data_IF_380346896662
#
_entry.id   IF_380346896662
#
_cell.length_a   1.000
_cell.length_b   1.000
_cell.length_c   1.000
_cell.angle_alpha   90.00
_cell.angle_beta   90.00
_cell.angle_gamma   90.00
#
_symmetry.space_group_name_H-M   'P 1'
#
loop_
_entity.id
_entity.type
_entity.pdbx_description
1 polymer ?
#
# COMPACT_ATOMS: atom_id res chain seq x y z
N UNK A 1 23.03 -8.23 3.00
CA UNK A 1 22.92 -9.80 3.89
C UNK A 1 22.42 -9.47 5.06
N UNK A 2 20.95 -9.20 5.10
CA UNK A 2 20.13 -9.35 6.32
C UNK A 2 19.24 -10.48 6.79
N UNK A 3 19.83 -11.54 7.36
CA UNK A 3 19.02 -12.83 7.50
C UNK A 3 17.13 -12.41 7.54
N UNK A 4 16.78 -13.86 6.81
CA UNK A 4 15.15 -13.66 7.26
C UNK A 4 15.15 -14.18 8.69
N UNK A 5 14.43 -13.79 9.55
CA UNK A 5 13.75 -14.58 10.90
C UNK A 5 12.36 -14.28 10.41
N UNK A 6 11.90 -15.26 9.68
CA UNK A 6 10.56 -15.90 9.96
C UNK A 6 10.32 -16.52 10.90
N UNK A 7 9.24 -15.52 11.91
CA UNK A 7 8.52 -16.60 13.48
C UNK A 7 7.61 -16.64 13.10
N UNK A 8 7.70 -18.24 12.20
CA UNK A 8 6.63 -19.21 12.49
C UNK A 8 6.60 -19.65 14.14
N UNK A 9 4.75 -20.09 14.38
CA UNK A 9 4.75 -20.36 15.87
C UNK A 9 5.34 -21.36 15.96
N UNK A 10 6.06 -22.58 15.24
CA UNK A 10 7.15 -23.38 15.75
C UNK A 10 8.57 -22.34 16.24
N UNK A 11 8.29 -21.63 16.03
CA UNK A 11 9.81 -20.70 16.20
C UNK A 11 9.46 -20.22 17.76
N UNK A 12 8.53 -19.99 18.08
CA UNK A 12 7.50 -19.43 19.47
C UNK A 12 8.14 -20.94 20.23
N UNK A 13 7.23 -22.07 19.60
CA UNK A 13 7.58 -23.23 20.37
C UNK A 13 8.85 -23.69 20.42
N UNK A 14 9.72 -23.50 19.68
CA UNK A 14 11.10 -24.04 19.71
C UNK A 14 12.19 -23.19 20.85
N UNK A 15 11.24 -21.54 21.20
CA UNK A 15 11.83 -20.71 21.77
C UNK A 15 11.60 -21.19 23.15
N UNK A 16 10.53 -21.98 23.74
CA UNK A 16 9.42 -22.06 24.58
C UNK A 16 9.92 -23.62 24.99
N UNK A 17 9.99 -24.06 24.03
CA UNK A 17 10.28 -25.53 24.08
C UNK A 17 12.54 -25.89 24.67
N UNK A 18 12.87 -24.81 24.30
CA UNK A 18 14.38 -25.18 24.49
C UNK A 18 14.51 -23.89 25.73
N UNK A 19 13.52 -23.24 26.48
CA UNK A 19 13.94 -22.86 28.30
C UNK A 19 12.99 -23.74 28.80
N UNK A 20 12.16 -24.71 27.92
CA UNK A 20 11.61 -25.62 28.95
C UNK A 20 12.62 -26.67 29.01
N UNK A 21 13.52 -26.96 28.55
CA UNK A 21 14.88 -27.96 28.10
C UNK A 21 15.52 -27.83 29.19
N UNK A 22 15.29 -26.77 29.21
CA UNK A 22 16.91 -25.82 30.41
C UNK A 22 16.39 -26.14 31.91
N UNK A 23 15.03 -25.38 32.20
CA UNK A 23 14.40 -25.66 33.04
C UNK A 23 14.45 -26.85 33.34
N UNK A 24 14.10 -27.92 33.32
CA UNK A 24 13.95 -29.61 33.45
C UNK A 24 14.97 -30.30 33.19
N UNK A 25 16.27 -30.06 32.60
CA UNK A 25 17.50 -30.46 33.09
C UNK A 25 18.05 -29.54 33.83
N UNK A 26 17.71 -28.21 34.34
CA UNK A 26 18.07 -27.61 36.02
C UNK A 26 17.28 -28.72 36.90
N UNK A 27 16.00 -28.87 36.97
CA UNK A 27 15.08 -29.91 37.28
C UNK A 27 16.22 -31.36 37.97
N UNK A 28 15.69 -31.80 36.50
CA UNK A 28 16.71 -33.29 36.86
C UNK A 28 18.09 -33.12 37.81
N UNK A 29 19.03 -32.24 37.04
CA UNK A 29 20.29 -32.22 37.80
C UNK A 29 20.37 -32.19 39.26
N UNK A 30 19.17 -31.00 39.50
CA UNK A 30 19.09 -30.90 40.80
C UNK A 30 18.55 -31.98 41.99
N UNK A 31 17.38 -33.15 41.31
CA UNK A 31 16.97 -33.86 41.98
C UNK A 31 18.24 -35.44 41.63
N UNK A 32 18.73 -35.41 40.85
CA UNK A 32 19.90 -36.31 40.96
C UNK A 32 20.96 -35.94 41.69
N UNK A 33 21.36 -34.67 41.84
CA UNK A 33 22.43 -34.03 43.08
C UNK A 33 21.62 -34.07 44.65
N UNK A 34 20.38 -33.90 44.49
CA UNK A 34 19.77 -34.56 45.60
C UNK A 34 19.79 -36.31 46.07
N UNK A 35 19.50 -36.82 45.00
CA UNK A 35 18.94 -38.57 45.21
C UNK A 35 20.50 -38.53 45.86
N UNK A 36 21.98 -38.32 45.03
CA UNK A 36 23.12 -38.99 45.14
C UNK A 36 23.93 -38.14 46.59
N UNK A 37 23.46 -37.32 47.14
CA UNK A 37 23.48 -36.52 48.75
C UNK A 37 22.49 -37.02 49.54
N UNK A 38 21.65 -38.27 49.13
CA UNK A 38 20.51 -38.90 50.26
C UNK A 38 20.94 -40.57 50.32
N UNK A 39 21.62 -41.04 49.07
CA UNK A 39 22.48 -42.19 48.78
C UNK A 39 23.93 -42.65 49.44
N UNK A 40 24.21 -41.00 49.80
CA UNK A 40 25.48 -40.92 50.69
C UNK A 40 25.28 -40.72 52.00
N UNK A 41 23.95 -40.16 52.86
CA UNK A 41 23.68 -40.38 53.96
C UNK A 41 22.77 -41.53 54.46
N UNK A 42 22.50 -41.99 53.64
CA UNK A 42 21.76 -44.09 54.32
C UNK A 42 23.52 -44.63 54.50
N UNK A 43 24.70 -44.34 53.67
CA UNK A 43 25.62 -44.96 54.08
C UNK A 43 26.86 -44.62 54.41
N UNK A 44 26.67 -43.72 55.61
CA UNK A 44 27.29 -43.52 56.62
C UNK A 44 27.71 -44.01 57.50
N UNK A 45 28.14 -45.30 57.75
CA UNK A 45 28.89 -46.60 58.09
C UNK A 45 30.28 -46.33 57.73
N UNK A 46 31.23 -45.47 57.44
CA UNK A 46 32.37 -45.35 57.62
C UNK A 46 33.50 -45.66 56.40
N UNK A 47 33.92 -44.82 55.91
CA UNK A 47 34.54 -44.86 54.42
C UNK A 47 34.72 -43.67 53.87
N UNK A 48 36.04 -43.25 54.19
CA UNK A 48 36.88 -41.92 53.45
C UNK A 48 37.30 -42.14 51.67
N UNK A 49 37.62 -41.45 51.22
CA UNK A 49 38.08 -40.69 50.01
C UNK A 49 37.15 -41.38 48.83
N UNK A 50 36.65 -41.06 47.89
CA UNK A 50 36.13 -41.36 46.09
C UNK A 50 35.70 -40.14 45.08
N UNK A 51 35.33 -38.89 45.84
CA UNK A 51 34.69 -37.91 45.46
C UNK A 51 35.38 -37.74 44.20
N UNK A 52 35.45 -38.25 42.86
CA UNK A 52 36.45 -38.10 41.95
C UNK A 52 36.37 -36.64 41.74
N UNK A 53 37.13 -35.93 41.68
CA UNK A 53 37.65 -34.19 41.09
C UNK A 53 36.52 -33.62 40.01
N UNK A 54 36.96 -35.18 39.01
CA UNK A 54 36.20 -34.66 37.74
C UNK A 54 34.82 -34.54 37.33
N UNK A 55 33.61 -35.28 38.56
CA UNK A 55 32.41 -34.76 38.99
C UNK A 55 32.07 -33.30 38.54
N UNK A 56 32.83 -32.82 39.94
CA UNK A 56 33.00 -31.43 40.36
C UNK A 56 32.90 -30.77 39.55
N UNK A 57 34.04 -30.72 38.68
CA UNK A 57 34.62 -29.67 37.47
C UNK A 57 33.35 -29.90 36.13
N UNK A 58 32.91 -31.08 35.86
CA UNK A 58 32.10 -31.19 34.95
C UNK A 58 30.63 -30.64 35.30
N UNK A 59 30.37 -30.90 36.67
CA UNK A 59 28.94 -29.50 36.89
C UNK A 59 29.34 -28.29 36.87
N UNK A 60 30.80 -28.16 37.34
CA UNK A 60 30.51 -26.23 37.40
C UNK A 60 30.71 -26.21 35.78
N UNK A 61 31.19 -26.60 34.90
CA UNK A 61 31.23 -26.39 33.39
C UNK A 61 29.76 -26.71 32.83
N UNK A 62 29.00 -27.46 32.93
CA UNK A 62 27.79 -27.38 32.95
C UNK A 62 27.07 -26.16 33.84
N UNK A 63 27.06 -25.92 34.68
CA UNK A 63 26.66 -24.44 35.12
C UNK A 63 26.86 -23.38 34.56
N UNK A 64 27.90 -22.97 34.20
CA UNK A 64 28.67 -22.12 33.51
C UNK A 64 28.04 -21.96 32.24
N UNK A 65 27.79 -22.86 31.36
CA UNK A 65 27.45 -23.03 30.11
C UNK A 65 26.09 -22.76 29.80
N UNK A 66 25.28 -23.24 31.14
CA UNK A 66 23.54 -23.31 31.14
C UNK A 66 23.85 -21.74 31.42
N UNK A 67 24.46 -20.47 32.52
CA UNK A 67 24.40 -19.22 32.40
C UNK A 67 24.46 -18.63 31.77
N UNK A 68 25.70 -18.84 30.83
CA UNK A 68 26.22 -18.29 29.22
C UNK A 68 25.03 -18.81 28.10
N UNK A 69 24.66 -19.65 28.37
CA UNK A 69 23.42 -20.12 27.13
C UNK A 69 22.38 -18.85 27.63
N UNK A 70 22.04 -18.92 29.06
CA UNK A 70 20.53 -17.99 28.96
C UNK A 70 20.72 -16.32 29.47
N UNK A 71 22.26 -16.22 29.31
CA UNK A 71 22.33 -14.90 28.76
C UNK A 71 22.41 -14.32 27.68
N UNK A 72 22.92 -15.45 26.60
CA UNK A 72 22.89 -15.65 25.20
C UNK A 72 21.26 -15.25 24.83
N UNK A 73 20.37 -15.82 25.14
CA UNK A 73 19.23 -15.95 25.09
C UNK A 73 18.07 -14.99 25.22
N UNK A 74 18.50 -14.18 26.41
CA UNK A 74 17.95 -12.86 26.97
C UNK A 74 18.64 -11.61 26.14
N UNK A 75 19.91 -11.66 25.99
CA UNK A 75 20.41 -10.71 24.95
C UNK A 75 19.61 -10.33 23.59
N UNK A 76 19.69 -11.82 22.95
CA UNK A 76 18.53 -12.12 21.56
C UNK A 76 17.10 -11.73 21.76
N UNK A 77 16.91 -11.89 22.80
CA UNK A 77 15.27 -11.32 23.24
C UNK A 77 14.99 -9.77 23.04
N UNK A 78 16.16 -9.35 24.06
CA UNK A 78 16.31 -7.86 23.99
C UNK A 78 16.81 -7.20 22.89
N UNK A 79 17.87 -7.48 22.30
CA UNK A 79 18.25 -6.98 21.19
C UNK A 79 16.90 -6.76 19.90
N UNK A 80 15.97 -7.79 19.80
CA UNK A 80 14.86 -8.30 18.88
C UNK A 80 13.64 -7.50 19.51
N UNK A 81 13.28 -7.18 20.82
CA UNK A 81 12.44 -6.33 21.16
C UNK A 81 13.04 -4.70 21.24
N UNK A 82 14.21 -4.21 20.81
CA UNK A 82 14.62 -3.30 20.45
C UNK A 82 14.75 -2.72 19.21
N UNK A 83 14.57 -3.75 18.43
CA UNK A 83 14.45 -3.67 17.03
C UNK A 83 13.35 -3.74 16.42
N UNK A 84 12.35 -3.65 16.70
CA UNK A 84 10.69 -3.83 17.05
C UNK A 84 10.23 -2.18 17.23
N UNK A 85 11.21 -1.80 18.17
CA UNK A 85 11.24 -0.57 18.87
C UNK A 85 11.35 0.47 17.42
N UNK A 86 12.12 0.57 17.02
CA UNK A 86 12.73 1.41 15.72
C UNK A 86 11.85 1.10 14.62
N UNK A 87 11.05 0.34 14.18
CA UNK A 87 10.18 0.39 13.23
C UNK A 87 8.99 1.07 13.55
N UNK A 88 8.24 1.16 14.77
CA UNK A 88 7.04 2.20 15.25
C UNK A 88 7.13 3.27 14.91
N UNK A 89 8.48 3.69 14.64
CA UNK A 89 8.78 5.55 14.58
C UNK A 89 9.41 6.00 13.50
N UNK A 90 9.54 4.98 12.22
CA UNK A 90 10.14 5.24 10.90
C UNK A 90 9.73 6.30 10.51
N UNK A 91 10.90 7.65 9.80
CA UNK A 91 10.18 8.62 9.73
C UNK A 91 9.97 8.46 7.85
N UNK A 92 8.36 8.22 7.96
CA UNK A 92 8.07 8.26 6.77
C UNK A 92 7.84 9.61 5.57
N UNK A 93 8.22 10.78 6.41
CA UNK A 93 8.05 12.34 6.03
C UNK A 93 5.81 12.45 5.79
N UNK A 94 5.57 11.74 6.86
CA UNK A 94 4.01 12.07 7.10
C UNK A 94 3.83 11.47 8.96
N UNK A 95 2.89 12.40 9.28
CA UNK A 95 2.83 12.27 10.59
C UNK A 95 1.46 11.26 10.87
N UNK A 96 1.77 10.59 11.15
CA UNK A 96 0.94 9.41 11.17
C UNK A 96 0.01 9.50 12.52
N UNK A 97 0.59 9.69 14.28
CA UNK A 97 0.35 9.62 15.11
C UNK A 97 -1.13 10.22 15.51
N UNK A 98 -1.16 11.51 15.06
CA UNK A 98 -2.38 12.27 15.25
C UNK A 98 -3.35 12.56 13.44
N UNK A 99 -3.66 11.52 13.28
CA UNK A 99 -4.22 11.33 11.37
C UNK A 99 -5.20 10.19 11.77
N UNK A 100 -6.49 10.74 11.46
CA UNK A 100 -7.90 9.21 10.87
C UNK A 100 -7.76 9.46 9.52
N UNK A 101 -8.06 8.22 9.28
CA UNK A 101 -8.04 7.52 7.83
C UNK A 101 -9.15 7.12 8.06
N UNK A 102 -10.15 7.47 6.32
CA UNK A 102 -11.27 6.92 6.55
C UNK A 102 -11.21 6.79 4.86
N UNK A 103 -12.04 5.38 4.45
CA UNK A 103 -11.60 5.36 2.82
C UNK A 103 -13.77 4.90 2.49
N UNK A 104 -13.85 5.46 1.22
CA UNK A 104 -14.89 5.36 0.79
C UNK A 104 -14.39 4.64 -0.56
N UNK A 105 -15.37 3.99 -0.89
CA UNK A 105 -15.51 3.39 -2.59
C UNK A 105 -17.05 3.71 -2.94
N UNK A 106 -16.95 4.88 -3.84
CA UNK A 106 -18.03 5.91 -4.78
C UNK A 106 -18.27 4.79 -5.74
N UNK A 107 -19.56 4.06 -5.70
CA UNK A 107 -19.89 3.54 -7.20
C UNK A 107 -20.61 4.14 -8.05
N UNK A 108 -20.02 3.78 -9.28
CA UNK A 108 -19.98 4.95 -10.52
C UNK A 108 -21.41 4.45 -10.80
N UNK A 109 -22.50 3.99 -10.51
CA UNK A 109 -23.73 4.22 -10.81
C UNK A 109 -24.25 4.98 -9.94
N UNK A 110 -24.02 5.67 -8.45
CA UNK A 110 -24.39 6.37 -8.04
C UNK A 110 -23.49 7.90 -8.07
N UNK A 111 -22.34 7.95 -8.90
CA UNK A 111 -21.46 9.15 -8.74
C UNK A 111 -20.83 8.96 -10.04
N UNK A 112 -21.97 9.09 -11.57
CA UNK A 112 -21.10 8.64 -12.57
C UNK A 112 -20.65 9.90 -13.48
N UNK A 113 -20.65 10.88 -12.69
CA UNK A 113 -19.28 11.86 -13.44
C UNK A 113 -18.33 12.99 -12.19
N UNK A 114 -17.67 13.34 -12.76
CA UNK A 114 -16.48 14.31 -12.03
C UNK A 114 -17.04 15.17 -11.02
N UNK A 115 -18.12 15.88 -11.31
CA UNK A 115 -18.78 16.83 -10.82
C UNK A 115 -19.35 16.23 -9.20
N UNK A 116 -19.93 15.24 -9.62
CA UNK A 116 -20.55 14.32 -8.10
C UNK A 116 -20.06 13.58 -7.25
N UNK A 117 -18.25 13.31 -7.67
CA UNK A 117 -17.13 12.99 -6.93
C UNK A 117 -16.64 13.99 -5.96
N UNK A 118 -16.66 15.15 -7.08
CA UNK A 118 -15.77 16.52 -6.25
C UNK A 118 -16.91 17.37 -5.29
N UNK A 119 -18.54 16.79 -5.57
CA UNK A 119 -18.64 17.54 -4.66
C UNK A 119 -19.33 16.99 -3.21
N UNK A 120 -19.04 15.54 -3.95
CA UNK A 120 -18.87 14.49 -2.27
C UNK A 120 -17.94 14.86 -1.53
N UNK A 121 -17.03 14.62 -2.01
CA UNK A 121 -15.18 14.58 -1.67
C UNK A 121 -15.57 16.49 -0.65
N UNK A 122 -15.68 17.22 -1.32
CA UNK A 122 -16.09 18.52 -1.01
C UNK A 122 -17.14 18.69 0.31
N UNK A 123 -18.22 18.11 0.23
CA UNK A 123 -19.10 17.74 1.34
C UNK A 123 -18.86 17.50 2.45
N UNK A 124 -18.07 16.17 1.97
CA UNK A 124 -17.34 15.22 3.43
C UNK A 124 -16.25 16.01 3.95
N UNK A 125 -15.58 17.07 3.52
CA UNK A 125 -14.38 17.50 3.94
C UNK A 125 -14.68 18.66 4.52
N UNK A 126 -15.88 19.26 4.26
CA UNK A 126 -16.95 20.41 5.34
C UNK A 126 -17.14 19.59 6.13
N UNK A 127 -18.18 19.09 6.55
CA UNK A 127 -18.50 18.16 7.66
C UNK A 127 -17.58 17.61 8.80
N UNK A 128 -16.32 16.51 8.31
CA UNK A 128 -15.47 16.72 8.74
C UNK A 128 -14.51 17.62 9.74
N UNK A 129 -14.35 18.88 8.53
CA UNK A 129 -13.84 19.84 9.46
C UNK A 129 -14.28 20.54 10.55
N UNK A 130 -15.70 20.61 10.56
CA UNK A 130 -16.70 21.07 11.29
C UNK A 130 -16.66 20.36 12.58
N UNK A 131 -16.03 19.41 13.11
CA UNK A 131 -15.81 18.09 13.79
C UNK A 131 -14.98 18.93 14.94
N UNK A 132 -15.24 19.25 16.50
CA UNK A 132 -14.57 19.95 16.81
C UNK A 132 -12.78 18.99 17.11
N UNK A 133 -11.79 19.62 17.39
CA UNK A 133 -10.59 19.38 17.13
C UNK A 133 -9.99 18.85 16.20
N UNK A 134 -10.33 18.75 14.92
CA UNK A 134 -10.00 18.29 13.64
C UNK A 134 -9.62 20.08 12.60
N UNK A 135 -8.48 19.53 12.91
CA UNK A 135 -7.68 20.85 12.19
C UNK A 135 -7.51 20.92 10.72
N UNK A 136 -6.58 20.09 10.14
CA UNK A 136 -6.58 19.85 8.66
C UNK A 136 -7.19 18.81 7.98
N UNK A 137 -8.23 18.85 7.16
CA UNK A 137 -8.69 17.70 6.69
C UNK A 137 -8.77 17.80 5.24
N UNK A 138 -8.16 16.70 4.21
CA UNK A 138 -8.40 16.64 3.10
C UNK A 138 -8.80 15.00 2.37
N UNK A 139 -8.99 14.80 1.19
CA UNK A 139 -8.96 13.66 0.64
C UNK A 139 -8.10 13.27 -0.64
N UNK A 140 -7.63 12.25 -1.19
CA UNK A 140 -7.28 11.60 -2.28
C UNK A 140 -7.15 10.07 -2.85
N UNK A 141 -7.00 9.85 -4.05
CA UNK A 141 -7.42 8.50 -4.22
C UNK A 141 -6.49 7.46 -4.56
N UNK A 142 -5.93 7.71 -3.61
CA UNK A 142 -4.94 6.30 -2.93
C UNK A 142 -4.37 6.28 -1.84
N UNK A 143 -4.14 5.22 -0.87
CA UNK A 143 -3.60 5.83 0.49
C UNK A 143 -2.33 6.09 0.44
N UNK A 144 -2.05 7.05 1.19
CA UNK A 144 -0.73 7.82 1.32
C UNK A 144 0.22 6.73 1.50
N UNK A 145 -0.15 5.32 2.03
CA UNK A 145 1.42 4.63 2.63
C UNK A 145 0.59 3.19 1.79
N UNK A 146 1.09 2.62 1.03
CA UNK A 146 1.50 1.73 -0.13
C UNK A 146 0.78 1.43 -1.19
N UNK A 147 0.21 2.65 -1.05
CA UNK A 147 -0.72 3.79 -2.60
C UNK A 147 0.39 4.09 -3.63
N UNK A 148 0.30 3.21 -5.00
CA UNK A 148 0.59 4.12 -5.83
C UNK A 148 -0.21 3.97 -7.19
N UNK A 149 -0.05 5.23 -8.02
CA UNK A 149 -1.20 5.28 -9.08
C UNK A 149 -0.14 6.09 -10.15
N UNK A 150 0.36 4.56 -11.30
CA UNK A 150 1.36 5.46 -12.04
C UNK A 150 0.82 5.66 -13.39
N UNK A 151 1.30 7.10 -13.61
CA UNK A 151 1.00 7.75 -14.52
C UNK A 151 2.19 8.16 -15.36
N UNK A 152 2.06 7.73 -17.02
CA UNK A 152 3.41 7.81 -17.90
C UNK A 152 3.45 9.39 -17.83
N UNK A 153 5.15 9.53 -17.73
CA UNK A 153 5.47 11.37 -18.06
C UNK A 153 5.50 10.84 -19.70
N UNK A 154 5.01 12.37 -20.25
CA UNK A 154 5.24 12.44 -21.57
C UNK A 154 7.17 12.45 -21.60
N UNK A 155 7.67 11.82 -22.12
CA UNK A 155 9.02 11.93 -22.40
C UNK A 155 9.95 11.49 -23.78
N UNK A 156 10.94 11.87 -24.14
CA UNK A 156 11.39 11.89 -25.59
C UNK A 156 12.47 10.39 -25.21
N UNK A 157 12.59 9.94 -24.06
CA UNK A 157 13.33 8.87 -23.84
C UNK A 157 12.58 7.35 -24.32
N UNK A 158 13.34 6.31 -24.76
CA UNK A 158 11.93 5.20 -25.57
C UNK A 158 12.03 4.22 -24.34
N UNK A 159 12.26 4.45 -23.14
CA UNK A 159 11.27 4.06 -21.57
C UNK A 159 10.63 4.95 -20.94
N UNK A 160 9.47 4.30 -20.81
CA UNK A 160 7.87 5.04 -20.81
C UNK A 160 8.52 4.85 -19.07
N UNK A 161 8.79 6.44 -18.46
CA UNK A 161 8.85 6.98 -17.09
C UNK A 161 7.60 7.05 -16.49
N UNK A 162 7.04 6.06 -15.16
CA UNK A 162 6.19 6.55 -14.82
C UNK A 162 6.31 7.21 -13.13
N UNK A 163 5.34 7.91 -12.56
CA UNK A 163 5.65 8.87 -11.71
C UNK A 163 3.96 8.30 -10.67
N UNK A 164 3.81 8.48 -9.36
CA UNK A 164 2.88 8.40 -8.88
C UNK A 164 2.10 9.87 -8.52
N UNK A 165 1.01 9.29 -9.58
CA UNK A 165 -0.23 10.44 -9.77
C UNK A 165 -1.05 10.18 -8.43
N UNK A 166 -1.16 11.72 -7.82
CA UNK A 166 -2.47 11.78 -6.84
C UNK A 166 -3.43 12.77 -6.96
N UNK A 167 -4.54 12.22 -7.00
CA UNK A 167 -5.08 14.12 -6.89
C UNK A 167 -6.24 14.26 -5.51
N UNK A 168 -5.60 15.51 -5.04
CA UNK A 168 -5.99 15.95 -3.77
C UNK A 168 -7.49 16.64 -3.42
N UNK A 169 -8.18 16.76 -3.08
CA UNK A 169 -9.04 17.80 -2.35
C UNK A 169 -8.46 18.38 -1.01
N UNK A 170 -8.73 19.66 -0.85
CA UNK A 170 -8.78 20.33 0.41
C UNK A 170 -7.79 20.15 0.92
N UNK A 171 -7.10 20.24 2.46
CA UNK A 171 -5.78 20.44 2.95
C UNK A 171 -5.10 19.18 3.09
N UNK A 172 -5.25 18.54 2.26
CA UNK A 172 -4.77 16.90 2.70
C UNK A 172 -2.83 16.80 3.11
N UNK A 173 -1.88 17.35 1.99
CA UNK A 173 -0.94 17.86 2.86
C UNK A 173 -0.90 18.18 3.92
N UNK A 174 -1.40 19.39 4.23
CA UNK A 174 -1.16 19.72 5.79
C UNK A 174 -1.61 18.95 6.86
N UNK A 175 -2.95 18.12 6.66
CA UNK A 175 -2.96 16.94 7.57
C UNK A 175 -2.34 15.93 7.68
N UNK A 176 -1.21 15.79 6.76
CA UNK A 176 -0.48 14.65 6.61
C UNK A 176 0.86 15.04 7.67
N UNK A 177 1.22 16.67 7.60
CA UNK A 177 1.89 17.16 7.90
C UNK A 177 3.37 17.42 7.09
N UNK A 178 3.01 17.25 5.81
CA UNK A 178 4.28 17.17 4.30
C UNK A 178 4.31 18.65 4.65
N UNK A 179 6.05 19.20 4.99
CA UNK A 179 6.52 20.39 4.69
C UNK A 179 6.12 20.86 3.13
N UNK A 180 5.82 22.06 3.33
CA UNK A 180 5.57 22.81 1.66
C UNK A 180 7.76 23.44 2.05
N UNK A 181 8.21 23.33 0.94
CA UNK A 181 9.08 23.18 0.64
C UNK A 181 9.62 24.80 -0.25
N UNK A 182 8.94 24.91 -1.09
CA UNK A 182 9.36 26.14 -2.03
C UNK A 182 7.71 25.89 -2.75
N UNK A 183 7.08 27.63 -3.16
CA UNK A 183 6.11 28.00 -3.64
C UNK A 183 4.88 28.13 -2.77
N UNK A 184 3.71 27.30 -3.37
CA UNK A 184 2.35 27.34 -2.57
C UNK A 184 1.58 25.89 -2.86
N UNK A 185 0.93 25.73 -1.95
CA UNK A 185 -0.02 24.53 -1.81
C UNK A 185 -1.89 25.29 -3.04
N UNK A 186 -2.14 23.87 -2.87
CA UNK A 186 -3.23 24.31 -3.40
C UNK A 186 -4.65 24.88 -2.58
N UNK A 187 -5.22 26.47 -3.47
CA UNK A 187 -6.22 26.73 -2.72
C UNK A 187 -7.44 27.12 -3.21
N UNK A 188 -8.12 28.08 -3.24
CA UNK A 188 -9.68 27.84 -3.60
C UNK A 188 -10.08 28.77 -5.02
N UNK A 189 -8.50 29.06 -5.89
CA UNK A 189 -8.39 29.89 -6.60
C UNK A 189 -7.74 28.86 -7.99
N UNK A 190 -7.56 27.45 -7.39
CA UNK A 190 -7.28 26.23 -8.24
C UNK A 190 -8.45 25.73 -8.89
N UNK A 191 -9.25 26.25 -9.20
CA UNK A 191 -10.66 25.15 -9.96
C UNK A 191 -10.54 25.05 -10.99
N UNK A 192 -11.93 23.97 -11.36
CA UNK A 192 -11.63 23.77 -12.74
C UNK A 192 -11.77 24.65 -13.88
N UNK A 193 -11.41 24.67 -14.82
CA UNK A 193 -11.01 25.53 -16.11
C UNK A 193 -10.16 26.61 -15.35
N UNK A 194 -9.41 26.89 -14.51
CA UNK A 194 -8.80 27.65 -14.34
C UNK A 194 -7.01 26.75 -15.05
N UNK A 195 -6.03 27.80 -14.44
CA UNK A 195 -4.48 27.32 -14.84
C UNK A 195 -4.52 25.91 -14.59
N UNK A 196 -4.02 24.58 -14.88
CA UNK A 196 -3.61 23.46 -14.82
C UNK A 196 -2.40 23.62 -13.64
N UNK A 197 -2.35 23.39 -12.66
CA UNK A 197 -1.26 23.59 -11.39
C UNK A 197 -1.26 21.95 -10.83
N UNK A 198 0.12 21.95 -10.69
CA UNK A 198 0.53 20.81 -9.67
C UNK A 198 1.51 21.12 -8.26
N UNK A 199 1.03 20.37 -7.52
CA UNK A 199 2.82 20.61 -6.82
C UNK A 199 3.17 19.27 -6.56
N UNK A 200 4.62 18.91 -6.60
CA UNK A 200 5.71 17.88 -6.76
C UNK A 200 6.37 17.68 -5.30
N UNK A 201 6.85 16.23 -5.54
CA UNK A 201 7.80 16.25 -4.36
C UNK A 201 9.12 16.42 -4.59
N UNK A 202 10.47 16.93 -3.67
CA UNK A 202 11.69 16.53 -4.18
C UNK A 202 12.25 15.49 -4.80
N UNK A 203 11.72 14.61 -4.41
CA UNK A 203 12.33 13.01 -4.90
C UNK A 203 11.85 13.45 -6.85
N UNK A 204 10.49 13.88 -7.21
CA UNK A 204 10.24 14.11 -8.51
C UNK A 204 10.94 15.17 -8.92
N UNK A 205 11.96 16.41 -8.38
CA UNK A 205 12.01 16.93 -9.09
C UNK A 205 13.77 17.25 -8.73
N UNK A 206 14.49 16.38 -8.06
CA UNK A 206 15.76 15.59 -8.45
C UNK A 206 16.29 14.81 -9.49
N UNK A 207 14.58 13.94 -9.78
CA UNK A 207 15.05 13.09 -10.94
C UNK A 207 14.56 13.39 -12.30
N UNK A 208 13.73 14.69 -12.31
CA UNK A 208 12.56 14.68 -13.56
C UNK A 208 12.86 16.32 -13.89
N UNK A 209 13.44 16.86 -13.04
CA UNK A 209 13.52 18.42 -12.94
C UNK A 209 15.10 18.97 -13.08
N UNK A 210 15.41 20.32 -14.08
CA UNK A 210 16.27 20.69 -13.72
C UNK A 210 16.31 22.79 -13.70
N UNK A 211 17.18 23.05 -12.47
CA UNK A 211 17.35 24.18 -12.17
C UNK A 211 16.33 24.74 -11.07
N UNK A 212 15.37 25.47 -11.48
CA UNK A 212 14.04 26.37 -10.78
C UNK A 212 12.71 25.23 -10.93
N UNK A 213 12.29 24.61 -9.93
CA UNK A 213 10.91 23.99 -10.36
C UNK A 213 9.75 24.61 -10.65
N UNK A 214 9.27 25.56 -9.97
CA UNK A 214 8.36 27.14 -10.14
C UNK A 214 8.01 27.09 -11.16
N UNK A 215 6.96 27.16 -11.88
CA UNK A 215 6.42 27.12 -13.45
C UNK A 215 6.72 26.34 -14.46
N UNK A 216 7.80 25.77 -13.70
CA UNK A 216 7.58 24.28 -14.78
C UNK A 216 6.47 23.55 -15.54
N UNK A 217 6.69 22.97 -16.48
CA UNK A 217 5.50 22.09 -16.81
C UNK A 217 5.99 20.84 -16.77
N UNK A 218 5.19 20.15 -16.15
CA UNK A 218 4.67 18.84 -16.18
C UNK A 218 4.24 17.81 -17.59
N UNK A 219 4.50 17.01 -18.13
CA UNK A 219 3.40 16.62 -19.28
C UNK A 219 3.41 15.21 -19.08
N UNK A 220 2.02 14.95 -19.47
CA UNK A 220 1.70 13.68 -19.26
C UNK A 220 1.17 12.63 -20.48
N UNK A 221 1.17 11.35 -20.77
CA UNK A 221 0.60 10.84 -21.86
C UNK A 221 -0.15 10.43 -21.52
N UNK A 222 -1.67 10.42 -21.76
CA UNK A 222 -2.59 10.18 -21.66
C UNK A 222 -3.55 9.76 -22.26
N UNK A 223 -2.85 9.24 -23.61
CA UNK A 223 -2.77 8.03 -24.89
C UNK A 223 -3.84 6.85 -24.78
N UNK A 224 -3.28 6.23 -23.64
CA UNK A 224 -3.90 4.92 -23.01
C UNK A 224 -5.40 5.02 -22.15
N UNK A 225 -5.92 6.34 -21.83
CA UNK A 225 -7.40 6.73 -21.82
C UNK A 225 -8.15 7.50 -22.64
N UNK A 226 -7.24 7.27 -23.82
CA UNK A 226 -8.23 8.04 -25.14
C UNK A 226 -8.19 9.51 -25.30
N UNK A 227 -7.67 10.26 -24.16
CA UNK A 227 -7.50 11.73 -24.00
C UNK A 227 -6.20 12.02 -24.63
N UNK A 228 -6.28 13.40 -25.03
CA UNK A 228 -4.99 14.06 -25.44
C UNK A 228 -3.63 14.56 -24.27
N UNK A 229 -2.80 14.67 -24.31
CA UNK A 229 -1.64 14.62 -23.84
C UNK A 229 -1.69 16.10 -22.96
N UNK A 230 -1.43 15.70 -21.46
CA UNK A 230 -1.62 16.95 -20.61
C UNK A 230 -0.74 17.79 -20.28
N UNK A 231 -0.29 18.41 -20.10
CA UNK A 231 0.78 19.97 -18.84
C UNK A 231 -0.03 20.63 -18.22
N UNK A 232 1.01 20.44 -16.65
CA UNK A 232 0.26 21.23 -15.40
C UNK A 232 1.61 21.87 -15.14
N UNK A 233 1.38 22.64 -14.79
CA UNK A 233 2.25 23.76 -13.95
C UNK A 233 2.89 23.96 -12.88
N UNK A 234 3.93 23.71 -11.98
CA UNK A 234 4.26 22.97 -10.85
C UNK A 234 4.55 24.78 -10.39
N UNK A 235 3.44 24.63 -8.79
CA UNK A 235 3.45 25.91 -8.53
C UNK A 235 3.76 25.43 -6.70
N UNK A 236 4.35 24.35 -6.42
CA UNK A 236 4.53 23.91 -5.07
C UNK A 236 5.24 22.86 -5.09
N UNK A 237 6.72 22.69 -4.28
CA UNK A 237 7.76 21.41 -3.54
C UNK A 237 7.10 21.17 -2.61
N UNK A 238 7.21 19.96 -2.15
CA UNK A 238 6.92 19.20 -0.86
C UNK A 238 8.00 18.19 -0.55
N UNK A 239 7.90 18.26 1.09
CA UNK A 239 8.62 16.95 1.43
C UNK A 239 8.16 15.85 1.09
N UNK A 240 9.08 14.55 1.53
CA UNK A 240 8.61 13.03 0.42
C UNK A 240 7.94 12.40 1.75
N UNK A 241 7.22 11.57 0.96
CA UNK A 241 6.38 10.87 1.46
C UNK A 241 7.00 9.74 1.05
N UNK A 242 7.65 8.41 1.97
CA UNK A 242 7.86 7.07 1.34
C UNK A 242 6.68 6.14 1.89
N UNK A 243 6.07 6.19 0.77
CA UNK A 243 4.63 5.56 0.74
C UNK A 243 5.23 3.61 0.73
N UNK A 244 6.61 3.58 0.37
CA UNK A 244 6.94 2.09 0.64
C UNK A 244 7.07 1.28 1.69
N UNK A 245 7.23 2.89 3.04
CA UNK A 245 7.99 1.78 3.88
C UNK A 245 9.50 3.27 3.98
N UNK A 246 9.61 2.67 4.77
CA UNK A 246 11.16 3.75 5.43
C UNK A 246 12.86 3.12 4.78
N UNK A 247 12.51 2.19 4.55
CA UNK A 247 13.62 1.34 3.86
C UNK A 247 13.63 1.51 2.49
N UNK A 248 12.34 2.08 2.12
CA UNK A 248 12.56 2.47 0.62
C UNK A 248 13.11 3.89 -0.11
N UNK A 249 13.03 4.38 -1.26
CA UNK A 249 13.59 5.45 -1.87
C UNK A 249 11.95 5.72 -1.99
N UNK A 250 11.65 7.43 -1.40
CA UNK A 250 10.44 8.13 -1.74
C UNK A 250 10.11 7.92 -3.31
N UNK A 251 9.09 7.44 -4.24
CA UNK A 251 8.34 7.79 -5.26
C UNK A 251 8.35 9.25 -5.53
N UNK A 252 8.80 9.61 -6.76
CA UNK A 252 8.59 10.81 -7.68
C UNK A 252 6.70 10.99 -7.63
N UNK A 253 6.53 11.96 -7.04
CA UNK A 253 5.19 12.02 -6.76
C UNK A 253 4.53 13.60 -7.33
N UNK A 254 3.81 13.67 -8.40
CA UNK A 254 2.83 14.70 -8.92
C UNK A 254 1.66 14.47 -8.26
N UNK A 255 1.22 15.72 -7.01
CA UNK A 255 -0.21 16.29 -6.99
C UNK A 255 -0.87 17.18 -7.65
N UNK A 256 -2.01 16.91 -7.99
CA UNK A 256 -2.54 17.29 -8.97
C UNK A 256 -4.22 18.07 -7.73
N UNK A 257 -4.90 19.18 -8.05
CA UNK A 257 -6.17 19.43 -7.67
C UNK A 257 -7.61 18.52 -8.20
N UNK A 258 -8.03 17.60 -7.67
CA UNK A 258 -9.15 16.56 -8.05
C UNK A 258 -10.38 17.75 -8.82
N UNK A 259 -10.36 18.93 -8.73
CA UNK A 259 -11.10 19.65 -9.38
C UNK A 259 -10.61 20.03 -10.93
N UNK A 260 -8.91 19.84 -11.07
CA UNK A 260 -8.17 20.09 -12.50
C UNK A 260 -8.47 18.35 -13.35
N UNK A 261 -8.36 17.29 -12.99
CA UNK A 261 -7.84 16.28 -13.39
C UNK A 261 -9.05 16.05 -14.22
N UNK A 262 -8.85 15.59 -15.58
CA UNK A 262 -9.81 15.31 -16.84
C UNK A 262 -10.63 14.44 -16.47
N UNK A 263 -12.43 14.40 -16.68
CA UNK A 263 -13.37 13.81 -16.16
C UNK A 263 -13.05 12.03 -17.09
N UNK A 264 -12.19 11.78 -17.52
CA UNK A 264 -12.28 10.44 -18.30
C UNK A 264 -11.28 9.88 -17.49
N UNK A 265 -10.06 10.71 -17.29
CA UNK A 265 -8.78 10.14 -16.32
C UNK A 265 -9.03 9.76 -14.62
N UNK A 266 -10.23 10.84 -13.96
CA UNK A 266 -10.62 10.47 -12.71
C UNK A 266 -11.40 9.42 -12.97
N UNK A 267 -12.12 9.55 -13.62
CA UNK A 267 -12.87 7.96 -13.82
C UNK A 267 -12.46 6.49 -14.05
N UNK A 268 -10.96 6.86 -14.63
CA UNK A 268 -10.04 5.40 -15.01
C UNK A 268 -9.38 5.30 -13.59
N UNK A 269 -9.52 6.57 -12.91
CA UNK A 269 -8.13 5.82 -11.50
C UNK A 269 -9.03 5.86 -10.52
N UNK A 270 -10.09 6.47 -9.86
CA UNK A 270 -10.58 6.79 -8.81
C UNK A 270 -11.04 4.86 -8.70
N UNK A 271 -11.17 4.34 -7.87
CA UNK A 271 -11.30 3.21 -7.15
C UNK A 271 -11.72 2.95 -5.77
N UNK A 272 -10.96 4.06 -4.90
CA UNK A 272 -10.99 4.68 -3.58
C UNK A 272 -10.99 5.85 -3.36
N UNK A 273 -11.31 6.66 -2.58
CA UNK A 273 -11.30 7.62 -1.94
C UNK A 273 -11.03 8.11 -0.51
N UNK A 274 -9.67 8.05 -0.34
CA UNK A 274 -9.19 8.37 1.22
C UNK A 274 -9.10 9.92 2.05
N UNK A 275 -9.88 9.86 3.27
CA UNK A 275 -10.07 10.46 3.38
C UNK A 275 -9.29 10.90 4.87
N UNK A 276 -8.41 11.73 4.99
CA UNK A 276 -7.20 12.13 5.88
C UNK A 276 -7.57 13.77 6.76
N UNK A 277 -7.48 13.15 8.41
CA UNK A 277 -7.83 14.41 9.37
C UNK A 277 -6.73 14.12 10.13
N UNK A 278 -6.46 15.22 9.79
CA UNK A 278 -5.69 15.61 11.15
C UNK A 278 -6.46 15.89 12.37
N UNK A 279 -6.35 15.51 13.59
CA UNK A 279 -6.93 15.86 15.04
C UNK A 279 -5.77 16.54 15.90
N UNK A 280 -6.50 16.63 16.95
CA UNK A 280 -5.94 17.43 18.00
C UNK A 280 -5.69 16.33 19.61
N UNK A 281 -6.45 15.38 19.79
CA UNK A 281 -6.59 14.26 20.58
C UNK A 281 -6.38 12.68 19.74
N UNK A 282 -6.09 11.78 20.92
CA UNK A 282 -6.30 10.11 20.03
C UNK A 282 -7.58 10.05 18.91
N UNK A 283 -6.57 9.74 17.93
CA UNK A 283 -7.78 9.41 16.60
C UNK A 283 -8.76 8.63 16.59
N UNK A 284 -8.64 7.69 17.41
CA UNK A 284 -9.41 6.49 17.32
C UNK A 284 -10.78 7.18 17.94
N UNK A 285 -10.40 8.33 19.34
CA UNK A 285 -12.02 8.99 19.54
C UNK A 285 -12.58 9.49 18.57
N UNK A 286 -12.03 9.83 17.20
CA UNK A 286 -12.75 10.55 16.40
C UNK A 286 -13.57 9.74 15.43
N UNK A 287 -13.02 7.94 15.41
CA UNK A 287 -13.09 7.52 14.33
C UNK A 287 -15.08 7.71 13.90
N UNK A 288 -16.06 7.49 15.19
CA UNK A 288 -17.54 7.41 15.17
C UNK A 288 -18.24 8.91 14.24
N UNK A 289 -17.00 10.28 14.93
CA UNK A 289 -17.51 10.94 14.29
C UNK A 289 -17.20 11.15 13.00
N UNK A 290 -16.20 10.90 12.71
CA UNK A 290 -15.94 10.98 11.33
C UNK A 290 -16.72 10.09 10.18
N UNK A 291 -16.90 8.58 10.32
CA UNK A 291 -17.72 7.76 9.61
C UNK A 291 -19.39 8.16 9.98
N UNK A 292 -20.01 9.45 10.62
CA UNK A 292 -20.77 10.08 10.75
C UNK A 292 -21.12 11.07 9.87
N UNK A 293 -19.83 11.74 9.97
CA UNK A 293 -19.52 12.82 8.32
C UNK A 293 -19.73 12.43 7.57
N UNK A 294 -19.05 11.34 6.89
CA UNK A 294 -19.40 10.84 5.55
C UNK A 294 -20.86 9.90 5.39
N UNK A 295 -21.86 9.65 6.47
CA UNK A 295 -22.95 8.86 6.38
C UNK A 295 -24.16 10.10 5.78
N UNK A 296 -23.97 11.47 7.17
CA UNK A 296 -24.38 12.55 6.65
C UNK A 296 -24.87 12.92 4.98
N UNK A 297 -23.52 12.82 4.34
CA UNK A 297 -23.69 13.38 3.21
C UNK A 297 -23.94 12.49 2.03
N UNK A 298 -23.75 10.72 2.21
CA UNK A 298 -23.99 9.96 1.66
C UNK A 298 -24.51 8.72 2.44
N UNK A 299 -25.45 8.41 3.09
CA UNK A 299 -26.01 7.67 4.02
C UNK A 299 -25.98 6.07 2.71
N UNK A 300 -25.77 6.16 1.69
CA UNK A 300 -25.59 5.01 1.14
C UNK A 300 -24.34 4.35 0.76
N UNK A 301 -23.31 5.19 1.05
CA UNK A 301 -21.74 4.56 1.08
C UNK A 301 -21.92 3.61 2.50
N UNK A 302 -20.80 2.57 1.67
CA UNK A 302 -20.17 1.69 2.83
C UNK A 302 -18.87 2.54 3.22
N UNK A 303 -18.81 2.98 4.60
CA UNK A 303 -17.73 3.54 5.24
C UNK A 303 -16.63 2.15 5.59
N UNK A 304 -15.86 2.21 4.59
CA UNK A 304 -14.27 1.53 5.13
C UNK A 304 -14.05 2.47 6.21
N UNK A 305 -13.74 1.14 7.23
CA UNK A 305 -13.48 1.64 8.89
C UNK A 305 -12.26 2.94 9.06
N UNK A 306 -12.84 3.71 9.70
CA UNK A 306 -12.34 4.77 10.31
C UNK A 306 -11.51 4.69 11.44
N UNK A 307 -9.76 4.94 11.14
CA UNK A 307 -8.79 3.99 11.97
C UNK A 307 -7.44 5.06 11.87
N UNK A 308 -7.00 4.74 12.73
CA UNK A 308 -5.64 5.72 13.01
C UNK A 308 -4.44 5.47 11.63
N UNK A 309 -4.04 6.51 11.23
CA UNK A 309 -3.34 5.89 10.01
C UNK A 309 -1.88 5.32 10.58
N UNK A 310 -1.54 5.45 11.77
CA UNK A 310 -0.78 4.47 12.12
C UNK A 310 -1.04 3.02 12.43
N UNK A 311 -1.98 2.74 12.26
CA UNK A 311 -2.69 0.98 12.06
C UNK A 311 -2.24 0.95 10.80
N UNK A 312 -2.53 1.57 9.49
CA UNK A 312 -2.07 1.40 8.64
C UNK A 312 -0.71 1.32 8.10
N UNK A 313 0.26 2.18 8.88
CA UNK A 313 1.45 2.32 8.32
C UNK A 313 2.05 0.99 9.16
N UNK A 314 1.47 0.06 10.56
CA UNK A 314 1.61 -0.81 11.41
C UNK A 314 1.51 -2.10 9.98
N UNK A 315 0.28 -1.55 9.24
CA UNK A 315 -0.23 -2.93 8.57
C UNK A 315 0.85 -3.16 7.53
N UNK A 316 1.04 -1.68 7.03
CA UNK A 316 2.09 -2.04 5.61
C UNK A 316 3.59 -2.35 6.00
N UNK A 317 4.37 -2.30 7.00
CA UNK A 317 5.57 -2.74 7.62
C UNK A 317 5.61 -4.27 8.12
N UNK A 318 4.36 -4.73 8.34
CA UNK A 318 4.02 -6.41 8.37
C UNK A 318 3.63 -6.74 7.34
N UNK A 319 2.99 -6.25 5.91
CA UNK A 319 2.60 -6.58 4.72
C UNK A 319 3.57 -6.56 4.00
N UNK A 320 4.91 -6.26 4.02
CA UNK A 320 6.17 -6.21 3.17
C UNK A 320 7.39 -6.20 4.23
N UNK A 321 7.38 -7.41 4.44
CA UNK A 321 8.62 -7.44 5.18
C UNK A 321 10.10 -8.04 3.93
N UNK A 322 11.23 -6.93 4.20
CA UNK A 322 12.06 -7.02 3.38
C UNK A 322 12.68 -8.12 2.16
N UNK A 323 12.18 -8.09 1.39
CA UNK A 323 12.53 -8.65 0.50
C UNK A 323 13.19 -7.70 -0.51
N UNK A 324 14.44 -8.24 0.20
CA UNK A 324 15.81 -7.79 -1.01
C UNK A 324 16.29 -8.14 -2.34
N UNK A 325 15.40 -8.85 -2.66
CA UNK A 325 15.38 -9.66 -4.03
C UNK A 325 14.44 -9.75 -5.01
N UNK A 326 13.91 -8.39 -5.53
CA UNK A 326 13.23 -7.79 -6.42
C UNK A 326 13.72 -6.50 -6.96
N UNK A 327 14.77 -6.40 -7.30
CA UNK A 327 15.24 -5.62 -8.18
C UNK A 327 15.36 -5.51 -9.30
N UNK A 328 14.55 -5.61 -10.52
CA UNK A 328 14.23 -5.54 -11.91
C UNK A 328 13.45 -6.17 -11.96
N UNK A 329 12.26 -6.33 -11.31
CA UNK A 329 10.73 -6.98 -12.19
C UNK A 329 9.64 -5.99 -11.56
N UNK A 330 9.42 -5.24 -10.56
CA UNK A 330 8.64 -4.78 -10.06
C UNK A 330 8.22 -2.95 -11.46
N UNK A 331 9.12 -2.89 -12.68
CA UNK A 331 8.89 -2.46 -13.28
C UNK A 331 7.54 -3.01 -14.19
N UNK A 332 7.25 -3.93 -14.76
CA UNK A 332 6.98 -5.19 -15.48
C UNK A 332 5.94 -6.15 -15.35
N UNK A 333 5.44 -6.21 -14.34
CA UNK A 333 4.64 -6.79 -13.61
C UNK A 333 3.32 -6.32 -13.24
N UNK A 334 2.69 -4.85 -12.98
CA UNK A 334 1.58 -4.27 -13.40
C UNK A 334 0.97 -3.92 -14.59
N UNK A 335 1.33 -4.51 -15.82
CA UNK A 335 0.91 -4.12 -17.34
C UNK A 335 0.16 -5.05 -17.94
N UNK A 336 -0.65 -6.08 -16.99
CA UNK A 336 -1.19 -7.04 -17.59
C UNK A 336 -2.84 -6.66 -16.83
N UNK A 337 -3.37 -5.90 -16.66
CA UNK A 337 -5.00 -5.94 -15.76
C UNK A 337 -5.32 -4.75 -16.55
N UNK A 338 -5.84 -4.79 -17.77
CA UNK A 338 -6.41 -3.74 -18.43
C UNK A 338 -6.39 -3.97 -20.06
N UNK A 339 -6.77 -4.84 -20.97
CA UNK A 339 -7.77 -4.49 -21.84
C UNK A 339 -9.15 -4.90 -21.88
N UNK A 340 -9.99 -3.60 -22.27
CA UNK A 340 -11.38 -3.80 -22.46
C UNK A 340 -11.71 -4.48 -23.40
N UNK A 341 -12.57 -6.01 -23.20
CA UNK A 341 -13.63 -6.36 -24.29
C UNK A 341 -13.24 -6.72 -25.84
N UNK A 342 -12.60 -8.30 -25.47
CA UNK A 342 -12.88 -8.82 -26.72
C UNK A 342 -14.33 -9.35 -26.66
N UNK A 343 -15.02 -9.02 -27.70
CA UNK A 343 -16.34 -9.77 -28.06
C UNK A 343 -15.99 -11.00 -28.74
N UNK A 344 -16.55 -11.90 -27.99
CA UNK A 344 -16.68 -13.86 -28.43
C UNK A 344 -17.52 -13.68 -29.03
N UNK A 345 -17.10 -13.83 -30.63
CA UNK A 345 -17.43 -14.06 -32.17
C UNK A 345 -17.32 -15.38 -32.01
N UNK A 346 -18.43 -16.07 -31.85
CA UNK A 346 -17.98 -17.38 -32.32
C UNK A 346 -18.33 -17.72 -33.56
N UNK A 347 -16.90 -18.19 -34.43
CA UNK A 347 -16.67 -19.22 -35.92
C UNK A 347 -17.14 -20.28 -35.37
N UNK A 348 -17.64 -20.68 -37.23
CA UNK A 348 -17.74 -21.30 -38.05
C UNK A 348 -17.55 -21.18 -39.45
N UNK A 349 -16.53 -21.13 -40.02
CA UNK A 349 -16.48 -21.29 -41.01
C UNK A 349 -17.30 -22.19 -42.38
N UNK A 350 -16.87 -21.97 -43.48
CA UNK A 350 -17.51 -22.36 -44.83
C UNK A 350 -17.07 -21.11 -45.92
N UNK A 351 -15.50 -21.00 -46.23
CA UNK A 351 -15.08 -21.93 -47.41
C UNK A 351 -15.50 -21.47 -48.92
N UNK A 352 -14.68 -21.64 -49.51
CA UNK A 352 -14.56 -21.36 -51.24
C UNK A 352 -15.79 -20.47 -51.65
N UNK A 353 -14.81 -19.08 -52.63
CA UNK A 353 -13.98 -18.92 -53.34
C UNK A 353 -15.07 -18.86 -55.18
N UNK A 354 -14.55 -17.72 -55.33
CA UNK A 354 -15.09 -17.52 -56.77
C UNK A 354 -15.99 -16.86 -57.30
N UNK A 355 -15.59 -15.09 -57.25
CA UNK A 355 -15.79 -14.47 -58.76
C UNK A 355 -16.72 -13.94 -59.52
N UNK A 356 -16.31 -12.76 -59.73
CA UNK A 356 -16.65 -11.94 -61.66
C UNK A 356 -18.04 -11.28 -61.32
N UNK A 357 -18.12 -9.81 -60.99
CA UNK A 357 -18.53 -9.02 -61.71
C UNK A 357 -18.40 -8.71 -63.37
N UNK A 358 -19.39 -8.96 -64.36
CA UNK A 358 -19.15 -8.66 -65.96
C UNK A 358 -19.97 -9.25 -66.57
N UNK A 359 -21.61 -8.52 -66.33
CA UNK A 359 -22.41 -8.55 -66.95
C UNK A 359 -22.50 -7.89 -68.07
N UNK A 360 -22.28 -8.16 -69.79
CA UNK A 360 -22.77 -7.09 -70.70
C UNK A 360 -23.23 -8.15 -71.85
N UNK A 361 -24.09 -7.60 -72.04
CA UNK A 361 -25.08 -8.25 -73.37
C UNK A 361 -26.36 -9.60 -73.34
N UNK A 362 -27.24 -9.41 -73.92
CA UNK A 362 -28.02 -10.30 -74.63
C UNK A 362 -29.03 -10.86 -73.91
N UNK A 363 -30.68 -10.07 -74.09
CA UNK A 363 -31.89 -9.80 -74.70
C UNK A 363 -32.50 -11.43 -73.94
N UNK A 364 -34.12 -10.52 -74.03
CA UNK A 364 -34.99 -11.59 -74.44
C UNK A 364 -35.63 -12.26 -72.96
N UNK A 365 -36.80 -12.00 -72.33
CA UNK A 365 -37.65 -12.70 -71.24
C UNK A 365 -38.73 -13.89 -72.59
N UNK A 366 -38.78 -14.46 -71.63
CA UNK A 366 -39.88 -14.55 -70.28
C UNK A 366 -40.44 -15.74 -69.37
N UNK A 367 -40.81 -15.00 -68.11
CA UNK A 367 -41.61 -16.23 -67.08
C UNK A 367 -42.22 -17.51 -67.87
N UNK A 368 -42.71 -18.14 -67.31
CA UNK A 368 -42.72 -18.39 -65.79
C UNK A 368 -43.05 -20.03 -65.20
N UNK A 369 -42.73 -20.80 -64.17
CA UNK A 369 -44.00 -21.53 -63.21
C UNK A 369 -42.91 -22.41 -62.51
N UNK A 370 -43.90 -22.46 -61.22
CA UNK A 370 -44.40 -23.37 -60.15
C UNK A 370 -43.27 -24.05 -59.93
N UNK A 371 -43.60 -24.82 -57.99
CA UNK A 371 -44.98 -24.42 -57.46
C UNK A 371 -44.15 -26.04 -56.68
N UNK A 372 -44.78 -26.46 -55.14
CA UNK A 372 -44.81 -27.86 -54.60
C UNK A 372 -43.37 -27.37 -53.31
N UNK A 373 -44.01 -26.85 -52.64
CA UNK A 373 -43.99 -27.79 -51.28
C UNK A 373 -43.58 -28.66 -49.91
N UNK A 374 -43.63 -28.23 -49.10
CA UNK A 374 -43.70 -28.87 -47.77
C UNK A 374 -43.07 -30.28 -47.56
N UNK A 375 -42.36 -30.67 -46.65
CA UNK A 375 -42.52 -31.01 -45.06
C UNK A 375 -41.22 -30.87 -44.89
N UNK A 376 -42.54 -30.94 -43.14
CA UNK A 376 -41.50 -30.60 -41.45
C UNK A 376 -40.55 -31.75 -41.47
N UNK A 377 -39.47 -31.14 -40.59
CA UNK A 377 -39.28 -31.58 -39.18
C UNK A 377 -38.26 -30.62 -38.73
#
# INVERSE_FOLDING_TARGET
>A
FVPRVQLTPSAFMLGAAAGLLVMLSASVLALWRARSSQAVRELVGGGRSGQTVGASRLSRALVVLQAALGMMLLMVALLFAHSQQGLAHANLGIRADHVISTTITPPLSLYPNVQALNTLARQVIARMRAIPGARFVGALNVSPVGGYVPLRLQSSSPTAEHVNYQFLQGDLLRALGVPLLRGRLFDRTDHAGGAAVAVVNEAFVQRHMHGNPLGQQVRFDLRAYGLPDEAVTVVGVVGNIKTFGPSYPAPGAVYVPMAQVPPRLLLALIDRLHFEAAVSGSPITYADAMRQAVLAVAPQLAVQHARPLSERVLQLLRAHPRDGRDHGRAGRGCAAAGQPGAVRRGQRGHAGAVSRVGRARGAWAPTPRRLILHVLR
#
